data_IF_767458089695
#
_entry.id   IF_767458089695
#
_cell.length_a   1.000
_cell.length_b   1.000
_cell.length_c   1.000
_cell.angle_alpha   90.00
_cell.angle_beta   90.00
_cell.angle_gamma   90.00
#
_symmetry.space_group_name_H-M   'P 1'
#
loop_
_entity.id
_entity.type
_entity.pdbx_description
1 polymer ?
#
# COMPACT_ATOMS: atom_id res chain seq x y z
N UNK A 1 -1.13 4.06 11.01
CA UNK A 1 -1.02 2.64 10.72
C UNK A 1 0.25 2.21 11.15
N UNK A 2 0.59 1.53 11.93
CA UNK A 2 2.21 0.61 12.53
C UNK A 2 1.70 -0.52 11.16
N UNK A 3 3.65 -0.95 10.83
CA UNK A 3 3.86 -2.00 9.87
C UNK A 3 3.14 -3.33 10.44
N UNK A 4 3.20 -3.69 11.10
CA UNK A 4 3.01 -4.99 11.75
C UNK A 4 1.40 -5.08 11.31
N UNK A 5 0.27 -4.02 11.41
CA UNK A 5 -1.00 -4.12 10.86
C UNK A 5 -1.16 -3.85 9.44
N UNK A 6 -0.03 -3.07 8.36
CA UNK A 6 -0.12 -2.95 7.13
C UNK A 6 0.46 -4.99 6.78
N UNK A 7 1.05 -4.97 7.22
CA UNK A 7 1.27 -6.70 6.87
C UNK A 7 0.44 -7.55 7.12
N UNK A 8 -0.34 -7.92 8.09
CA UNK A 8 -1.61 -8.85 8.50
C UNK A 8 -2.28 -7.79 7.11
N UNK A 9 -2.99 -6.98 7.10
CA UNK A 9 -3.85 -6.64 5.93
C UNK A 9 -3.65 -7.09 4.65
N UNK A 10 -2.39 -6.98 4.39
CA UNK A 10 -1.49 -7.08 2.76
C UNK A 10 -1.42 -8.76 2.40
N UNK A 11 -1.57 -9.50 3.92
CA UNK A 11 -1.08 -10.81 4.01
C UNK A 11 -2.68 -11.29 3.37
N UNK A 12 -3.79 -10.61 4.44
CA UNK A 12 -5.19 -11.42 3.98
C UNK A 12 -5.89 -10.80 2.96
N UNK A 13 -5.37 -10.18 2.22
CA UNK A 13 -5.58 -9.77 0.64
C UNK A 13 -4.69 -10.13 -0.40
N UNK A 14 -3.62 -11.04 -0.05
CA UNK A 14 -2.46 -11.98 -0.95
C UNK A 14 -3.34 -13.18 -0.74
N UNK A 15 -3.79 -13.88 0.28
CA UNK A 15 -4.39 -15.07 0.81
C UNK A 15 -5.75 -15.22 -0.26
N UNK A 16 -6.54 -14.28 -0.32
CA UNK A 16 -7.79 -14.08 -0.89
C UNK A 16 -7.65 -13.92 -2.69
N UNK A 17 -6.61 -12.87 -3.08
CA UNK A 17 -6.78 -12.50 -4.35
C UNK A 17 -5.56 -12.95 -5.19
N UNK A 18 -4.65 -13.30 -4.13
CA UNK A 18 -3.29 -13.49 -5.32
C UNK A 18 -2.35 -12.99 -5.09
N UNK A 19 -1.28 -12.68 -5.85
CA UNK A 19 0.11 -11.93 -5.58
C UNK A 19 -0.26 -10.42 -6.88
N UNK A 20 -0.93 -10.94 -7.91
CA UNK A 20 -1.11 -9.82 -8.97
C UNK A 20 -2.22 -8.94 -8.09
N UNK A 21 -2.87 -8.32 -7.40
CA UNK A 21 -3.48 -7.52 -6.98
C UNK A 21 -2.62 -6.15 -6.78
N UNK A 22 -3.16 -5.06 -7.06
CA UNK A 22 -2.73 -3.46 -7.36
C UNK A 22 -3.05 -3.31 -6.19
N UNK A 23 -2.45 -2.08 -5.61
CA UNK A 23 -2.63 -1.46 -4.14
C UNK A 23 -2.92 -0.27 -4.07
N UNK A 24 -3.25 0.22 -3.77
CA UNK A 24 -4.15 1.58 -4.33
C UNK A 24 -3.90 2.25 -3.19
N UNK A 25 -3.96 4.03 -3.21
CA UNK A 25 -4.31 4.80 -1.74
C UNK A 25 -5.47 5.78 -2.29
N UNK A 26 -6.07 6.05 -1.75
CA UNK A 26 -7.06 7.21 -1.71
C UNK A 26 -7.29 8.46 -0.73
N UNK A 27 -7.16 9.43 -1.71
CA UNK A 27 -7.49 10.76 -1.02
C UNK A 27 -8.45 11.28 -0.62
N UNK A 28 -8.71 12.30 -0.11
CA UNK A 28 -9.75 13.30 0.58
C UNK A 28 -10.54 13.21 -0.19
N UNK A 29 -10.63 13.02 -1.36
CA UNK A 29 -11.44 13.82 -2.45
C UNK A 29 -11.81 12.18 -2.94
N UNK A 30 -11.42 10.87 -2.44
CA UNK A 30 -12.15 9.69 -2.92
C UNK A 30 -11.26 9.13 -4.26
N UNK A 31 -10.14 9.98 -4.75
CA UNK A 31 -9.64 10.14 -5.69
C UNK A 31 -8.73 8.37 -5.64
N UNK A 32 -8.37 7.71 -6.38
CA UNK A 32 -7.39 6.50 -6.09
C UNK A 32 -6.40 6.71 -7.29
N UNK A 33 -5.16 6.40 -6.30
CA UNK A 33 -3.73 6.06 -7.06
C UNK A 33 -2.90 4.98 -6.66
N UNK A 34 -2.42 4.44 -7.45
CA UNK A 34 -2.27 2.82 -7.68
C UNK A 34 -0.58 3.12 -7.16
N UNK A 35 -0.10 2.17 -6.15
CA UNK A 35 1.38 2.73 -5.52
C UNK A 35 2.40 2.40 -6.60
N UNK A 36 3.26 2.68 -6.99
CA UNK A 36 4.53 3.13 -8.01
C UNK A 36 5.56 2.27 -7.35
N UNK A 37 5.61 3.02 -6.13
CA UNK A 37 6.90 2.70 -5.38
C UNK A 37 7.08 2.63 -3.63
N UNK A 38 7.61 2.10 -2.94
CA UNK A 38 7.94 2.37 -1.84
C UNK A 38 9.58 2.71 -1.33
N UNK A 39 9.71 3.10 -0.75
CA UNK A 39 10.71 3.70 -0.08
C UNK A 39 11.05 3.79 1.79
N UNK A 40 12.11 3.45 2.07
CA UNK A 40 12.60 3.66 3.25
C UNK A 40 13.10 5.14 3.46
N UNK A 41 12.82 6.26 4.38
CA UNK A 41 13.55 7.09 4.29
C UNK A 41 13.30 7.68 6.36
N UNK A 42 14.89 7.49 6.71
CA UNK A 42 15.25 7.67 8.07
C UNK A 42 14.18 7.11 8.89
N UNK A 43 14.26 5.39 8.67
CA UNK A 43 13.27 4.75 9.55
C UNK A 43 11.83 5.48 9.24
N UNK A 44 11.36 6.10 8.29
CA UNK A 44 9.71 6.01 7.58
C UNK A 44 9.87 4.83 6.71
N UNK A 45 9.02 4.43 6.73
CA UNK A 45 8.33 4.11 5.13
C UNK A 45 7.26 4.53 4.34
N UNK A 46 8.12 5.08 3.42
CA UNK A 46 6.93 5.79 2.30
C UNK A 46 6.72 5.06 0.56
N UNK A 47 5.06 5.38 0.92
CA UNK A 47 4.48 4.73 -0.43
C UNK A 47 4.07 5.89 -1.53
N UNK A 48 4.57 5.62 -2.64
CA UNK A 48 4.85 6.69 -3.48
C UNK A 48 3.46 6.51 -4.69
N UNK A 49 2.55 7.10 -5.11
CA UNK A 49 1.56 6.93 -6.05
C UNK A 49 2.10 6.93 -7.46
N UNK A 50 1.36 6.42 -8.07
CA UNK A 50 1.96 6.56 -9.61
C UNK A 50 1.21 8.01 -10.34
N UNK A 51 1.55 8.64 -10.75
CA UNK A 51 1.02 9.90 -10.87
C UNK A 51 1.45 9.52 -13.03
#
# INVERSE_FOLDING_TARGET
MIITELISKLQFMYELYGEDNPIFIRDESGFRYEIQECEEYYGFFVLEPKI
#
